data_IF_688707986923
#
_entry.id   IF_688707986923
#
_cell.length_a   1.000
_cell.length_b   1.000
_cell.length_c   1.000
_cell.angle_alpha   90.00
_cell.angle_beta   90.00
_cell.angle_gamma   90.00
#
_symmetry.space_group_name_H-M   'P 1'
#
loop_
_entity.id
_entity.type
_entity.pdbx_description
1 polymer ?
#
# COMPACT_ATOMS: atom_id res chain seq x y z
N UNK A 1 13.34 4.30 -22.92
CA UNK A 1 12.60 4.31 -21.75
C UNK A 1 11.29 4.36 -22.35
N UNK A 2 10.18 3.22 -21.69
CA UNK A 2 8.84 3.81 -21.91
C UNK A 2 8.34 5.42 -22.14
N UNK A 3 7.54 5.90 -23.31
CA UNK A 3 8.12 7.03 -23.10
C UNK A 3 7.02 8.02 -22.35
N UNK A 4 7.34 9.04 -22.03
CA UNK A 4 6.55 10.10 -20.75
C UNK A 4 5.17 9.96 -21.38
N UNK A 5 4.54 9.43 -20.18
CA UNK A 5 3.18 9.79 -20.42
C UNK A 5 2.08 11.27 -20.49
N UNK A 6 3.09 12.22 -20.34
CA UNK A 6 2.89 13.09 -20.79
C UNK A 6 2.56 13.67 -22.07
N UNK A 7 3.76 12.93 -22.93
CA UNK A 7 3.75 13.22 -24.58
C UNK A 7 2.50 12.44 -24.92
N UNK A 8 2.16 11.23 -24.55
CA UNK A 8 0.76 10.59 -25.05
C UNK A 8 -0.41 11.25 -24.74
N UNK A 9 -0.55 11.41 -23.89
CA UNK A 9 -1.64 13.13 -22.98
C UNK A 9 -2.00 14.07 -24.01
N UNK A 10 -0.53 14.64 -24.37
CA UNK A 10 -0.60 16.18 -25.04
C UNK A 10 -0.78 15.96 -26.27
N UNK A 11 -1.00 14.57 -27.01
CA UNK A 11 -0.20 14.07 -28.58
C UNK A 11 -2.29 14.23 -28.58
N UNK A 12 -2.74 13.06 -28.07
CA UNK A 12 -4.20 12.91 -27.10
C UNK A 12 -5.15 14.32 -27.50
N UNK A 13 -4.98 15.65 -26.69
CA UNK A 13 -5.43 16.46 -26.38
C UNK A 13 -5.78 16.95 -27.68
N UNK A 14 -4.43 17.18 -28.62
CA UNK A 14 -4.31 17.96 -30.09
C UNK A 14 -4.89 17.72 -31.04
N UNK A 15 -5.72 16.34 -30.97
CA UNK A 15 -5.53 15.57 -31.89
C UNK A 15 -4.54 14.97 -33.34
N UNK A 16 -3.11 15.17 -32.08
CA UNK A 16 -2.31 15.31 -33.18
C UNK A 16 -1.46 14.13 -33.50
N UNK A 17 -1.88 13.09 -32.83
CA UNK A 17 -1.11 11.39 -33.48
C UNK A 17 -0.92 10.84 -34.54
N UNK A 18 -1.69 11.84 -35.57
CA UNK A 18 -1.30 11.84 -36.63
C UNK A 18 0.33 12.27 -36.92
N UNK A 19 1.12 13.17 -36.59
CA UNK A 19 2.27 13.52 -36.88
C UNK A 19 3.39 13.21 -35.49
N UNK A 20 2.90 13.02 -34.11
CA UNK A 20 3.88 12.51 -33.19
C UNK A 20 4.15 11.12 -32.96
N UNK A 21 5.63 10.86 -32.92
CA UNK A 21 5.86 9.86 -32.39
C UNK A 21 4.94 8.59 -31.73
N UNK A 22 4.24 7.53 -32.32
CA UNK A 22 3.59 7.05 -31.35
C UNK A 22 4.23 5.94 -30.72
N UNK A 23 5.70 6.19 -30.45
CA UNK A 23 6.75 6.07 -29.78
C UNK A 23 7.13 3.80 -29.12
N UNK A 24 8.17 3.99 -28.86
CA UNK A 24 9.05 2.91 -28.48
C UNK A 24 7.99 1.49 -27.28
N UNK A 25 6.52 2.28 -27.72
CA UNK A 25 5.95 1.40 -26.68
C UNK A 25 5.67 0.10 -27.21
N UNK A 26 5.73 -0.13 -28.48
CA UNK A 26 6.34 -1.83 -28.62
C UNK A 26 7.06 -2.38 -28.51
N UNK A 27 8.11 -1.79 -28.14
CA UNK A 27 9.62 -2.20 -27.34
C UNK A 27 9.12 -2.69 -26.16
N UNK A 28 8.44 -1.55 -24.91
CA UNK A 28 8.30 -1.96 -23.71
C UNK A 28 7.20 -2.53 -23.65
N UNK A 29 6.38 -3.32 -24.61
CA UNK A 29 5.27 -4.54 -24.75
C UNK A 29 5.53 -5.64 -25.00
N UNK A 30 6.59 -5.51 -26.53
CA UNK A 30 7.66 -6.85 -26.07
C UNK A 30 8.31 -7.28 -25.63
N UNK A 31 8.72 -6.62 -24.91
CA UNK A 31 9.78 -6.97 -23.38
C UNK A 31 8.71 -7.84 -22.57
N UNK A 32 7.65 -7.42 -22.50
CA UNK A 32 6.47 -7.76 -21.50
C UNK A 32 5.91 -8.95 -21.41
N UNK A 33 5.59 -8.80 -22.95
CA UNK A 33 4.75 -9.78 -23.90
C UNK A 33 6.04 -11.59 -24.05
N UNK A 34 7.15 -11.17 -24.40
CA UNK A 34 8.33 -12.11 -24.87
C UNK A 34 9.32 -12.44 -23.57
N UNK A 35 8.68 -11.65 -21.66
CA UNK A 35 9.03 -12.56 -20.61
C UNK A 35 8.26 -13.24 -19.99
N UNK A 36 9.00 -14.33 -18.88
CA UNK A 36 7.92 -14.42 -18.09
C UNK A 36 8.12 -13.83 -17.09
N UNK A 37 6.35 -13.67 -16.36
CA UNK A 37 6.31 -12.45 -15.32
C UNK A 37 6.30 -13.17 -14.14
N UNK A 38 7.19 -13.12 -13.28
CA UNK A 38 7.18 -13.16 -11.64
C UNK A 38 6.16 -11.62 -11.01
N UNK A 39 5.11 -12.20 -10.29
CA UNK A 39 4.75 -11.33 -9.70
C UNK A 39 4.37 -11.33 -8.23
N UNK A 40 5.34 -10.95 -6.75
CA UNK A 40 5.49 -11.07 -5.78
C UNK A 40 4.63 -10.32 -4.51
N UNK A 41 4.06 -10.64 -3.88
CA UNK A 41 2.55 -9.90 -2.94
C UNK A 41 1.92 -9.83 -3.65
N UNK A 42 1.38 -10.57 -4.53
CA UNK A 42 0.29 -10.52 -5.17
C UNK A 42 -0.99 -9.83 -4.31
N UNK A 43 -1.25 -10.44 -3.36
CA UNK A 43 -2.35 -9.91 -2.36
C UNK A 43 -2.51 -8.38 -2.37
N UNK A 44 -1.05 -7.68 -2.33
CA UNK A 44 -1.51 -6.21 -1.92
C UNK A 44 -1.89 -5.65 -3.09
N UNK A 45 -2.17 -6.31 -4.37
CA UNK A 45 -2.80 -5.77 -5.63
C UNK A 45 -4.60 -6.82 -5.34
N UNK A 46 -5.06 -7.94 -4.42
CA UNK A 46 -6.38 -8.45 -4.75
C UNK A 46 -6.94 -8.02 -3.80
N UNK A 47 -6.66 -6.94 -2.78
CA UNK A 47 -7.28 -6.56 -1.87
C UNK A 47 -9.05 -5.71 -2.04
N UNK A 48 -8.60 -4.96 -2.85
CA UNK A 48 -9.36 -4.06 -3.71
C UNK A 48 -10.68 -4.69 -5.23
N UNK A 49 -11.80 -4.45 -5.51
CA UNK A 49 -12.42 -4.91 -6.23
C UNK A 49 -11.89 -4.17 -7.70
N UNK A 50 -11.10 -2.97 -7.84
CA UNK A 50 -10.64 -2.27 -8.75
C UNK A 50 -9.03 -3.18 -9.08
N UNK A 51 -7.92 -3.09 -8.21
CA UNK A 51 -7.16 -3.65 -8.31
C UNK A 51 -7.16 -5.34 -8.37
N UNK A 52 -8.28 -5.90 -8.51
CA UNK A 52 -8.14 -6.94 -8.89
C UNK A 52 -8.98 -7.19 -10.00
N UNK A 53 -9.70 -6.81 -10.63
CA UNK A 53 -10.28 -6.60 -11.85
C UNK A 53 -9.06 -5.90 -12.84
N UNK A 54 -7.86 -5.29 -11.97
CA UNK A 54 -6.76 -5.50 -13.31
C UNK A 54 -5.70 -6.37 -13.12
N UNK A 55 -6.00 -7.05 -12.23
CA UNK A 55 -4.96 -9.00 -11.93
C UNK A 55 -5.72 -9.87 -12.63
N UNK A 56 -7.00 -9.51 -13.09
CA UNK A 56 -7.58 -10.57 -13.89
C UNK A 56 -7.66 -10.11 -15.18
N UNK A 57 -7.57 -9.09 -15.68
CA UNK A 57 -7.07 -8.73 -17.01
C UNK A 57 -5.83 -8.85 -17.48
N UNK A 58 -5.10 -8.56 -16.92
CA UNK A 58 -3.55 -8.92 -17.00
C UNK A 58 -3.11 -10.66 -16.83
N UNK A 59 -3.49 -11.30 -16.07
CA UNK A 59 -3.87 -12.55 -16.23
C UNK A 59 -4.69 -13.30 -17.82
N UNK A 60 -5.58 -12.53 -18.09
CA UNK A 60 -6.02 -13.03 -19.16
C UNK A 60 -5.43 -12.84 -20.47
N UNK A 61 -4.65 -11.47 -20.24
CA UNK A 61 -4.12 -11.10 -21.27
C UNK A 61 -2.78 -12.25 -21.59
N UNK A 62 -2.23 -12.04 -20.46
CA UNK A 62 -0.86 -13.48 -20.25
C UNK A 62 -1.00 -14.60 -20.80
N UNK A 63 -2.48 -15.24 -20.05
CA UNK A 63 -3.11 -16.89 -20.52
C UNK A 63 -3.01 -16.86 -22.14
N UNK A 64 -3.54 -15.95 -22.32
CA UNK A 64 -4.17 -15.69 -24.53
C UNK A 64 -2.87 -15.74 -25.12
N UNK A 65 -1.89 -15.21 -24.13
CA UNK A 65 -0.48 -15.00 -25.48
C UNK A 65 0.29 -15.96 -25.08
N UNK A 66 0.16 -17.24 -24.51
CA UNK A 66 0.90 -18.42 -24.03
C UNK A 66 2.30 -17.91 -23.71
N UNK A 67 2.08 -16.55 -22.50
CA UNK A 67 2.89 -16.66 -21.83
C UNK A 67 2.92 -17.17 -20.16
N UNK A 68 4.10 -17.34 -19.20
CA UNK A 68 4.34 -18.25 -18.23
C UNK A 68 4.05 -16.66 -17.07
N UNK A 69 3.45 -17.17 -16.43
CA UNK A 69 2.97 -16.00 -14.78
C UNK A 69 2.89 -17.02 -13.54
N UNK A 70 4.34 -16.31 -12.66
CA UNK A 70 4.21 -17.02 -11.31
C UNK A 70 3.79 -15.85 -10.45
N UNK A 71 2.54 -16.67 -9.68
CA UNK A 71 1.94 -15.54 -8.52
C UNK A 71 2.68 -15.94 -7.03
N UNK A 72 3.15 -14.68 -6.42
CA UNK A 72 3.87 -15.20 -5.31
C UNK A 72 2.87 -14.45 -3.92
N UNK A 73 2.18 -15.37 -2.81
CA UNK A 73 1.61 -14.59 -1.82
C UNK A 73 1.57 -15.36 -0.79
N UNK A 74 2.18 -14.98 0.34
CA UNK A 74 1.69 -15.68 1.81
C UNK A 74 0.47 -15.64 2.07
N UNK A 75 -0.09 -14.79 1.96
CA UNK A 75 -1.94 -14.54 2.33
C UNK A 75 -2.69 -14.23 0.90
N UNK A 76 -2.91 -15.66 0.68
CA UNK A 76 -4.84 -15.60 -0.90
C UNK A 76 -5.98 -16.01 0.04
N UNK A 77 -6.65 -15.20 0.80
CA UNK A 77 -7.73 -15.57 0.85
C UNK A 77 -8.56 -16.70 -0.28
N UNK A 78 -9.30 -17.90 -0.04
CA UNK A 78 -9.75 -18.86 -0.89
C UNK A 78 -10.75 -18.05 -1.88
N UNK A 79 -11.55 -17.01 -1.29
CA UNK A 79 -12.75 -16.02 -1.91
C UNK A 79 -12.19 -15.39 -3.13
N UNK A 80 -10.82 -15.24 -3.20
CA UNK A 80 -9.91 -14.41 -4.10
C UNK A 80 -9.55 -15.63 -5.03
N UNK A 81 -9.02 -16.30 -5.13
CA UNK A 81 -9.00 -17.86 -5.77
C UNK A 81 -10.22 -18.16 -6.65
N UNK A 82 -11.68 -17.79 -5.92
CA UNK A 82 -11.99 -18.13 -6.81
C UNK A 82 -12.78 -17.29 -7.43
N UNK A 83 -12.76 -16.34 -7.35
CA UNK A 83 -13.29 -14.96 -8.16
C UNK A 83 -12.16 -14.76 -9.62
N UNK A 84 -10.67 -15.23 -9.49
CA UNK A 84 -9.77 -15.40 -10.42
C UNK A 84 -10.19 -16.14 -11.16
N UNK A 85 -10.62 -17.07 -10.35
CA UNK A 85 -10.89 -18.72 -10.87
C UNK A 85 -11.80 -18.88 -12.53
N UNK A 86 -12.95 -17.90 -11.47
CA UNK A 86 -14.13 -18.09 -12.33
C UNK A 86 -14.10 -16.98 -13.03
N UNK A 87 -13.78 -15.73 -13.07
CA UNK A 87 -13.24 -15.27 -14.53
C UNK A 87 -12.12 -15.72 -15.44
N UNK A 88 -11.36 -16.43 -14.82
CA UNK A 88 -10.23 -17.41 -15.90
C UNK A 88 -10.85 -18.23 -16.63
N UNK A 89 -12.46 -18.70 -16.30
CA UNK A 89 -13.26 -19.95 -16.50
C UNK A 89 -12.60 -20.51 -17.83
N UNK A 90 -12.28 -20.06 -19.13
CA UNK A 90 -11.84 -20.38 -20.13
C UNK A 90 -10.34 -21.26 -20.32
N UNK A 91 -9.49 -20.62 -19.30
CA UNK A 91 -8.45 -20.85 -19.10
C UNK A 91 -7.69 -22.14 -18.00
N UNK A 92 -8.55 -22.12 -16.99
CA UNK A 92 -8.78 -23.24 -16.28
C UNK A 92 -7.66 -24.08 -16.09
N UNK A 93 -7.89 -24.95 -17.12
CA UNK A 93 -6.24 -26.21 -17.05
C UNK A 93 -5.33 -25.65 -17.33
N UNK A 94 -5.17 -24.28 -17.81
CA UNK A 94 -3.57 -23.73 -17.85
C UNK A 94 -3.55 -22.99 -16.68
N UNK A 95 -4.13 -23.61 -15.59
CA UNK A 95 -3.95 -22.50 -14.25
C UNK A 95 -3.26 -23.63 -13.21
N UNK A 96 -1.93 -23.62 -12.43
CA UNK A 96 -2.04 -24.67 -11.36
C UNK A 96 -1.47 -23.67 -10.23
N UNK A 97 -1.94 -24.53 -9.24
CA UNK A 97 -2.28 -23.52 -7.61
C UNK A 97 -1.44 -24.79 -6.54
N UNK A 98 0.23 -23.70 -6.66
CA UNK A 98 0.88 -24.65 -5.15
C UNK A 98 0.32 -24.34 -4.11
N UNK A 99 0.22 -25.08 -3.32
CA UNK A 99 -0.21 -24.72 -1.98
C UNK A 99 0.64 -25.64 -0.99
N UNK A 100 0.81 -25.38 0.35
CA UNK A 100 1.43 -25.91 1.07
C UNK A 100 0.58 -27.31 1.31
N UNK A 101 0.77 -28.47 1.02
CA UNK A 101 0.37 -30.08 1.20
C UNK A 101 0.66 -31.02 1.92
N UNK A 102 1.54 -30.14 3.27
CA UNK A 102 1.99 -31.42 3.40
C UNK A 102 3.06 -32.19 3.65
N UNK A 103 4.15 -31.97 2.65
CA UNK A 103 5.24 -32.69 2.01
C UNK A 103 6.80 -32.50 3.92
N UNK A 104 7.31 -33.34 3.80
CA UNK A 104 8.25 -33.70 4.65
C UNK A 104 8.85 -32.37 5.45
N UNK A 105 8.95 -31.26 4.30
CA UNK A 105 10.36 -30.18 4.68
C UNK A 105 9.14 -28.99 4.88
N UNK A 106 7.49 -29.62 4.59
CA UNK A 106 6.90 -28.51 5.22
C UNK A 106 6.22 -28.59 6.51
N UNK A 107 6.50 -30.20 6.64
CA UNK A 107 5.92 -30.35 8.39
C UNK A 107 7.31 -29.62 9.41
N UNK A 108 8.34 -30.00 8.52
CA UNK A 108 9.68 -29.22 9.50
C UNK A 108 9.27 -27.63 10.04
N UNK A 109 9.03 -27.21 8.53
CA UNK A 109 8.81 -25.56 8.58
C UNK A 109 7.80 -25.15 9.26
N UNK A 110 6.36 -26.12 9.63
CA UNK A 110 5.49 -26.00 10.42
C UNK A 110 5.74 -26.09 11.95
N UNK A 111 6.50 -27.10 12.04
CA UNK A 111 7.19 -27.45 13.57
C UNK A 111 8.13 -26.06 14.16
N UNK A 112 8.59 -26.11 13.33
CA UNK A 112 9.34 -24.85 13.88
C UNK A 112 8.43 -23.13 14.07
N UNK A 113 7.67 -23.45 13.21
CA UNK A 113 6.72 -21.99 13.46
C UNK A 113 5.68 -22.12 14.79
N UNK A 114 5.27 -23.58 14.95
CA UNK A 114 4.81 -24.05 16.16
C UNK A 114 5.74 -23.97 17.15
N UNK A 115 7.13 -23.82 17.43
CA UNK A 115 7.88 -23.58 18.88
C UNK A 115 7.60 -21.86 19.29
N UNK A 116 7.30 -21.09 18.15
CA UNK A 116 6.85 -19.57 18.46
C UNK A 116 5.76 -19.44 19.25
N UNK A 117 5.95 -18.89 20.20
CA UNK A 117 4.67 -18.12 21.32
C UNK A 117 4.45 -16.92 21.53
N UNK A 118 3.96 -16.12 20.35
CA UNK A 118 3.68 -15.27 21.26
C UNK A 118 2.85 -14.78 21.80
N UNK A 119 2.98 -13.91 22.83
CA UNK A 119 1.71 -13.34 23.71
C UNK A 119 0.46 -12.36 22.91
N UNK A 120 -0.52 -12.66 23.21
CA UNK A 120 -1.82 -11.42 21.97
C UNK A 120 -2.64 -10.86 22.82
N UNK A 121 -2.14 -9.43 23.07
CA UNK A 121 -2.80 -8.68 23.99
C UNK A 121 -3.69 -7.75 23.10
N UNK A 122 -5.26 -7.71 23.25
CA UNK A 122 -6.29 -6.68 21.90
C UNK A 122 -6.90 -6.32 23.12
N UNK A 123 -6.68 -4.69 23.05
CA UNK A 123 -7.02 -3.58 23.52
C UNK A 123 -7.81 -2.38 22.93
N UNK A 124 -8.73 -1.75 23.28
CA UNK A 124 -9.32 -0.76 22.87
C UNK A 124 -8.62 0.69 23.41
N UNK A 125 -8.23 1.27 22.88
CA UNK A 125 -7.95 2.72 23.23
C UNK A 125 -8.48 4.02 22.84
N UNK A 126 -8.38 4.81 23.90
CA UNK A 126 -9.29 5.89 23.53
C UNK A 126 -8.35 6.95 23.56
N UNK A 127 -8.92 7.97 22.41
CA UNK A 127 -8.08 9.04 22.06
C UNK A 127 -7.07 9.48 22.62
N UNK A 128 -7.56 9.92 24.16
CA UNK A 128 -6.80 10.74 25.04
C UNK A 128 -5.83 10.02 25.83
N UNK A 129 -5.33 8.45 25.83
CA UNK A 129 -4.87 7.88 26.55
C UNK A 129 -3.96 6.91 25.35
N UNK A 130 -4.05 6.93 24.45
CA UNK A 130 -3.51 6.25 23.24
C UNK A 130 -1.82 6.43 23.06
N UNK A 131 -1.03 7.38 23.45
CA UNK A 131 0.01 7.31 23.15
C UNK A 131 0.84 7.07 24.48
N UNK A 132 -0.12 7.07 25.90
CA UNK A 132 0.82 6.51 26.99
C UNK A 132 0.48 5.51 27.06
N UNK A 133 -0.16 5.02 26.96
CA UNK A 133 -0.54 3.11 26.34
C UNK A 133 0.83 2.71 25.82
N UNK A 134 0.01 3.29 24.69
CA UNK A 134 1.19 2.33 23.50
C UNK A 134 2.88 2.48 24.18
N UNK A 135 2.97 3.77 24.89
CA UNK A 135 5.03 4.01 25.33
C UNK A 135 4.45 2.78 26.56
N UNK A 136 3.51 2.82 27.58
CA UNK A 136 3.96 1.66 28.45
C UNK A 136 3.73 0.59 27.94
N UNK A 137 3.17 0.03 27.07
CA UNK A 137 3.74 -1.35 26.29
C UNK A 137 5.30 -1.65 25.74
N UNK A 138 5.45 -0.43 24.89
CA UNK A 138 6.99 -0.69 24.76
C UNK A 138 7.96 -0.22 25.86
N UNK A 139 7.55 0.37 27.15
CA UNK A 139 8.25 -0.39 28.11
C UNK A 139 7.99 -1.70 28.77
N UNK A 140 6.88 -2.00 29.02
CA UNK A 140 7.07 -3.62 29.47
C UNK A 140 7.71 -4.58 28.48
N UNK A 141 7.87 -4.29 27.02
CA UNK A 141 8.29 -4.67 26.28
C UNK A 141 10.15 -4.79 26.87
N UNK A 142 10.55 -3.65 26.79
CA UNK A 142 12.07 -3.32 27.28
C UNK A 142 12.17 -4.17 28.07
N UNK A 143 11.38 -3.84 29.65
CA UNK A 143 11.99 -4.34 30.40
C UNK A 143 12.17 -5.68 30.75
N UNK A 144 10.89 -6.90 29.95
CA UNK A 144 11.03 -8.48 29.45
C UNK A 144 12.11 -8.30 29.05
N UNK A 145 13.07 -7.68 28.51
CA UNK A 145 14.18 -7.63 27.49
C UNK A 145 13.88 -7.61 26.25
N UNK A 146 12.66 -7.59 25.76
CA UNK A 146 12.53 -7.70 24.46
C UNK A 146 13.61 -6.53 23.88
N UNK A 147 14.76 -6.49 22.78
CA UNK A 147 15.11 -5.37 22.98
C UNK A 147 15.20 -4.86 20.94
N UNK A 148 14.29 -5.84 20.29
CA UNK A 148 13.53 -5.42 18.89
C UNK A 148 11.97 -5.31 19.17
N UNK A 149 11.95 -3.80 18.92
CA UNK A 149 10.58 -3.21 19.14
C UNK A 149 10.30 -2.80 17.63
N UNK A 150 9.14 -3.21 17.23
CA UNK A 150 8.41 -3.03 16.17
C UNK A 150 6.62 -2.39 16.50
N UNK A 151 6.60 -1.14 16.19
CA UNK A 151 5.56 -0.76 15.75
C UNK A 151 4.78 0.24 15.01
N UNK A 152 3.54 -0.40 14.89
CA UNK A 152 3.18 -0.08 13.10
C UNK A 152 1.54 0.63 13.46
N UNK A 153 1.56 1.76 12.87
CA UNK A 153 0.84 2.60 12.64
C UNK A 153 0.37 2.59 11.04
N UNK A 154 -1.53 2.71 11.29
CA UNK A 154 -2.30 2.81 10.17
C UNK A 154 -1.82 4.47 9.53
N UNK A 155 -2.10 5.16 9.90
CA UNK A 155 -1.37 7.16 9.34
C UNK A 155 0.04 6.96 10.00
N UNK A 156 0.60 8.20 8.70
CA UNK A 156 1.50 8.63 8.96
C UNK A 156 1.73 9.57 9.97
N UNK A 157 0.87 10.60 10.32
CA UNK A 157 0.84 11.44 11.15
C UNK A 157 0.78 11.10 12.72
N UNK A 158 -0.24 9.72 12.95
CA UNK A 158 -0.07 9.29 14.09
C UNK A 158 1.44 8.65 14.49
N UNK A 159 2.27 7.68 13.22
CA UNK A 159 3.76 7.25 13.59
C UNK A 159 4.57 8.36 14.11
N UNK A 160 4.53 9.81 12.97
CA UNK A 160 5.22 10.83 13.52
C UNK A 160 4.94 11.39 15.12
N UNK A 161 3.54 11.47 15.21
CA UNK A 161 3.37 11.73 16.77
C UNK A 161 3.59 11.31 17.96
N UNK A 162 3.74 10.24 17.41
CA UNK A 162 4.24 8.93 18.49
C UNK A 162 5.53 9.24 18.66
N UNK A 163 6.15 9.27 17.55
CA UNK A 163 7.78 8.80 17.75
C UNK A 163 8.69 10.21 18.51
N UNK A 164 7.59 11.47 18.43
CA UNK A 164 7.67 12.46 18.62
C UNK A 164 8.34 12.16 20.27
N UNK A 165 6.99 11.48 20.57
CA UNK A 165 7.28 11.14 21.97
C UNK A 165 8.23 10.38 22.90
N UNK A 166 8.77 9.77 22.10
CA UNK A 166 10.25 8.81 22.30
C UNK A 166 11.25 9.46 22.37
N UNK A 167 11.53 10.84 22.35
CA UNK A 167 12.65 11.63 23.05
C UNK A 167 13.06 10.84 23.94
N UNK A 168 14.50 10.70 24.26
CA UNK A 168 14.86 9.93 25.23
C UNK A 168 15.46 8.46 25.07
N UNK A 169 14.12 7.74 24.33
CA UNK A 169 14.84 6.33 23.98
C UNK A 169 16.02 6.18 22.99
N UNK A 170 17.00 5.12 22.95
CA UNK A 170 18.24 4.71 21.76
C UNK A 170 17.26 4.32 21.24
N UNK A 171 18.53 4.27 20.03
CA UNK A 171 18.17 3.36 18.50
C UNK A 171 16.70 2.91 18.09
N UNK A 172 16.19 4.15 17.75
CA UNK A 172 14.77 4.37 17.45
C UNK A 172 15.18 5.12 16.13
N UNK A 173 13.96 4.42 15.10
CA UNK A 173 14.07 5.11 13.92
C UNK A 173 12.32 5.20 13.05
N UNK A 174 12.19 6.05 12.46
CA UNK A 174 11.06 6.45 12.10
C UNK A 174 10.78 6.09 10.46
N UNK A 175 9.90 4.76 9.99
CA UNK A 175 9.87 4.57 8.80
C UNK A 175 8.73 4.86 8.24
N UNK A 176 8.49 5.68 6.87
CA UNK A 176 6.77 5.91 6.00
C UNK A 176 7.40 6.25 5.06
N UNK A 177 5.46 6.47 4.06
CA UNK A 177 6.13 6.69 2.99
C UNK A 177 6.28 8.35 2.10
N UNK A 178 6.22 9.19 3.00
CA UNK A 178 6.37 10.52 3.30
C UNK A 178 7.46 11.24 3.11
N UNK A 179 8.93 10.40 3.38
CA UNK A 179 10.25 10.68 2.96
C UNK A 179 10.79 11.29 1.66
N UNK A 180 11.48 11.81 1.44
CA UNK A 180 12.51 12.21 0.16
C UNK A 180 13.03 10.52 -0.61
N UNK A 181 13.33 10.41 -1.36
CA UNK A 181 14.08 9.25 -2.02
C UNK A 181 15.50 9.16 -1.33
N UNK A 182 16.75 9.99 -0.95
CA UNK A 182 17.84 10.67 -0.72
C UNK A 182 17.56 10.43 1.05
N UNK A 183 16.02 10.73 1.38
CA UNK A 183 16.21 10.71 3.09
C UNK A 183 15.50 8.93 3.16
N UNK A 184 14.79 8.39 2.33
CA UNK A 184 14.63 6.97 2.02
C UNK A 184 15.70 5.90 2.43
N UNK A 185 17.32 6.24 1.41
CA UNK A 185 18.21 5.88 1.12
C UNK A 185 18.81 5.90 2.68
N UNK A 186 19.06 7.11 3.55
CA UNK A 186 19.92 7.33 4.66
C UNK A 186 18.91 6.38 5.72
N UNK A 187 17.64 6.73 5.70
CA UNK A 187 16.93 5.35 6.46
C UNK A 187 17.13 3.63 6.97
N UNK A 188 17.25 3.25 5.23
CA UNK A 188 17.54 2.11 5.28
C UNK A 188 18.91 2.01 5.53
N UNK A 189 19.84 2.82 5.31
CA UNK A 189 21.12 2.44 6.28
C UNK A 189 21.01 2.85 7.20
N UNK A 190 20.55 3.49 8.15
CA UNK A 190 20.34 3.57 9.40
C UNK A 190 19.73 2.41 10.12
N UNK A 191 18.60 1.84 9.43
CA UNK A 191 17.99 0.46 9.89
C UNK A 191 18.67 -0.79 9.78
N UNK A 192 20.07 -0.75 8.66
CA UNK A 192 21.00 -2.14 8.55
C UNK A 192 21.95 -1.57 9.58
N UNK A 193 22.46 -0.49 10.32
CA UNK A 193 23.30 -0.43 11.44
C UNK A 193 22.42 -0.62 12.45
N UNK A 194 21.59 0.06 12.51
CA UNK A 194 20.24 -0.89 14.11
C UNK A 194 20.50 -2.36 13.95
N UNK A 195 20.14 -2.86 13.01
CA UNK A 195 20.01 -4.34 12.72
C UNK A 195 21.17 -5.43 12.97
N UNK A 196 22.21 -4.49 12.88
CA UNK A 196 23.59 -5.25 13.28
C UNK A 196 24.22 -4.73 14.91
N UNK A 197 23.09 -3.84 15.35
CA UNK A 197 23.58 -4.21 17.05
C UNK A 197 22.64 -4.86 17.26
N UNK A 198 21.27 -5.25 16.71
CA UNK A 198 20.81 -5.94 17.94
C UNK A 198 19.48 -5.75 18.69
N UNK A 199 19.85 -4.10 18.72
CA UNK A 199 18.80 -3.10 20.02
C UNK A 199 18.22 -2.29 18.71
N UNK A 200 16.40 -1.91 18.92
CA UNK A 200 15.75 -1.18 17.79
C UNK A 200 14.40 -0.65 18.72
N UNK A 201 13.89 0.12 17.82
CA UNK A 201 12.68 0.56 18.46
C UNK A 201 12.43 1.32 16.63
N UNK A 202 11.67 0.39 16.08
CA UNK A 202 11.13 0.72 15.01
C UNK A 202 9.67 1.56 14.81
N UNK A 203 9.65 2.58 14.38
CA UNK A 203 7.99 3.56 14.50
C UNK A 203 8.09 3.34 13.07
N UNK A 204 6.72 2.74 12.46
CA UNK A 204 6.84 2.54 11.17
C UNK A 204 4.41 2.48 10.33
N UNK A 205 4.87 2.63 9.58
CA UNK A 205 3.41 2.71 8.96
C UNK A 205 3.77 0.97 7.92
N UNK A 206 2.46 1.07 6.87
CA UNK A 206 2.51 0.05 6.54
C UNK A 206 3.56 -0.43 5.70
N UNK A 207 4.90 0.58 5.30
CA UNK A 207 5.96 0.69 4.50
C UNK A 207 6.69 -0.81 5.28
N UNK A 208 6.23 -1.56 6.23
CA UNK A 208 6.92 -2.63 6.57
C UNK A 208 6.58 -4.03 6.53
N UNK A 209 5.00 -3.93 5.58
CA UNK A 209 4.15 -4.79 5.52
C UNK A 209 5.11 -5.57 4.23
N UNK A 210 5.73 -4.88 3.08
CA UNK A 210 6.71 -5.06 2.41
C UNK A 210 7.88 -4.29 1.50
N UNK A 211 8.59 -5.43 1.61
CA UNK A 211 10.11 -5.04 1.16
C UNK A 211 11.22 -4.73 2.22
N UNK A 212 10.61 -4.69 3.55
CA UNK A 212 11.67 -4.37 4.56
C UNK A 212 11.71 -5.87 5.38
N UNK A 213 13.06 -6.32 5.22
CA UNK A 213 13.68 -7.75 6.15
C UNK A 213 13.70 -7.33 7.53
N UNK A 214 13.50 -7.50 8.48
CA UNK A 214 13.20 -7.16 9.59
C UNK A 214 12.04 -8.30 10.24
N UNK A 215 13.03 -8.41 11.86
CA UNK A 215 12.22 -9.69 13.08
C UNK A 215 12.27 -8.65 14.24
N UNK A 216 11.25 -9.03 14.71
CA UNK A 216 10.87 -8.08 16.47
C UNK A 216 10.90 -9.17 17.11
N UNK A 217 11.27 -9.09 18.40
CA UNK A 217 10.30 -9.65 19.61
C UNK A 217 9.25 -8.90 20.13
N UNK A 218 9.04 -7.67 20.03
CA UNK A 218 7.36 -7.29 20.77
C UNK A 218 7.02 -6.55 18.87
N UNK A 219 6.27 -6.37 19.06
CA UNK A 219 5.31 -5.91 17.90
C UNK A 219 3.77 -5.08 18.54
N UNK A 220 4.11 -3.91 18.53
CA UNK A 220 2.96 -3.10 18.68
C UNK A 220 2.28 -2.41 17.80
N UNK A 221 0.92 -3.20 17.31
CA UNK A 221 -0.01 -2.82 16.09
C UNK A 221 -1.04 -2.52 16.37
N UNK A 222 -1.76 -1.53 15.16
CA UNK A 222 -2.85 -0.52 14.99
C UNK A 222 -3.51 -1.68 14.17
N UNK A 223 -5.18 -1.91 14.58
CA UNK A 223 -5.84 -2.86 14.08
C UNK A 223 -5.65 -2.81 12.47
N UNK A 224 -5.43 -3.95 11.33
CA UNK A 224 -5.36 -3.66 10.45
C UNK A 224 -6.45 -4.92 9.61
N UNK A 225 -6.84 -4.83 8.30
CA UNK A 225 -7.37 -6.31 7.60
C UNK A 225 -6.40 -7.41 8.37
N UNK A 226 -6.82 -8.87 7.57
CA UNK A 226 -6.41 -9.47 8.16
C UNK A 226 -5.17 -10.17 7.61
N UNK A 227 -5.02 -9.68 6.10
CA UNK A 227 -3.72 -9.71 5.04
C UNK A 227 -3.06 -8.77 5.57
N UNK A 228 -2.94 -7.36 6.40
CA UNK A 228 -2.09 -6.62 6.75
C UNK A 228 -1.53 -7.17 7.91
N UNK A 229 -2.32 -7.50 8.58
CA UNK A 229 -2.30 -8.40 10.01
C UNK A 229 -1.09 -9.09 10.03
N UNK A 230 -1.45 -10.15 9.02
CA UNK A 230 -0.94 -11.24 8.92
C UNK A 230 0.75 -11.07 8.05
N UNK A 231 0.59 -10.29 7.54
CA UNK A 231 2.19 -9.65 7.42
C UNK A 231 3.02 -9.10 8.63
N UNK A 232 2.34 -8.45 9.30
CA UNK A 232 2.92 -7.16 10.25
C UNK A 232 3.11 -8.46 11.29
N UNK A 233 2.30 -9.71 11.64
CA UNK A 233 2.93 -10.33 12.47
C UNK A 233 3.80 -11.30 11.98
N UNK A 234 3.98 -11.54 10.30
CA UNK A 234 5.10 -12.08 10.31
C UNK A 234 6.88 -11.11 10.26
N UNK A 235 6.39 -10.09 10.95
CA UNK A 235 7.51 -9.42 11.45
C UNK A 235 7.92 -9.49 12.58
N UNK A 236 7.27 -10.50 13.69
CA UNK A 236 7.41 -11.12 15.15
C UNK A 236 7.90 -12.69 14.76
N UNK A 237 8.89 -12.89 15.80
CA UNK A 237 9.53 -13.66 15.61
C UNK A 237 9.78 -13.97 14.34
N UNK A 238 10.59 -13.46 13.61
CA UNK A 238 10.49 -14.14 12.03
C UNK A 238 11.75 -14.97 12.10
N UNK A 239 12.85 -14.39 12.70
CA UNK A 239 14.03 -15.20 12.48
C UNK A 239 14.15 -17.02 13.07
N UNK A 240 15.46 -17.49 12.75
CA UNK A 240 14.99 -19.03 13.65
C UNK A 240 15.67 -18.80 15.20
N UNK A 241 15.19 -19.65 16.12
CA UNK A 241 15.01 -19.44 17.14
C UNK A 241 14.82 -18.35 18.32
N UNK A 242 13.64 -17.63 17.49
CA UNK A 242 12.87 -16.72 18.18
C UNK A 242 11.81 -17.57 18.91
N UNK A 243 11.17 -17.85 19.82
CA UNK A 243 10.32 -18.23 20.18
C UNK A 243 9.52 -17.68 21.06
N UNK A 244 10.04 -16.79 22.16
CA UNK A 244 9.03 -15.81 23.18
C UNK A 244 9.26 -13.95 22.42
N UNK A 245 8.06 -13.85 22.75
CA UNK A 245 8.04 -12.32 22.29
C UNK A 245 6.40 -11.90 22.64
N UNK A 246 6.17 -10.79 22.45
CA UNK A 246 4.08 -10.11 22.94
C UNK A 246 4.01 -9.41 21.58
N UNK A 247 2.78 -10.17 21.40
CA UNK A 247 2.05 -8.83 20.58
C UNK A 247 0.97 -7.48 20.95
N UNK A 248 1.16 -6.52 20.96
CA UNK A 248 -0.32 -5.54 21.15
C UNK A 248 -0.72 -5.21 20.73
N UNK A 249 -2.37 -5.28 19.84
CA UNK A 249 -2.91 -4.97 18.87
C UNK A 249 -3.91 -3.94 19.95
N UNK A 250 -3.61 -2.63 19.08
CA UNK A 250 -5.01 -1.43 19.06
C UNK A 250 -5.75 -1.15 18.41
N UNK A 251 -7.40 -1.04 18.63
CA UNK A 251 -8.23 -0.17 17.83
C UNK A 251 -9.19 0.75 18.73
N UNK A 252 -9.36 1.65 17.51
CA UNK A 252 -10.41 2.63 18.32
C UNK A 252 -11.91 2.43 18.03
N UNK A 253 -12.37 3.43 19.05
CA UNK A 253 -13.82 3.70 18.76
C UNK A 253 -14.76 4.28 17.92
N UNK A 254 -14.03 4.54 17.20
CA UNK A 254 -14.75 4.74 15.34
C UNK A 254 -14.48 3.59 14.63
N UNK A 255 -14.16 2.03 15.11
CA UNK A 255 -14.57 1.23 14.35
C UNK A 255 -15.70 1.09 14.62
N UNK A 256 -16.56 1.18 15.61
CA UNK A 256 -17.87 0.89 15.96
C UNK A 256 -19.20 1.89 15.43
N UNK A 257 -18.69 3.14 14.54
CA UNK A 257 -19.08 3.70 14.05
C UNK A 257 -19.42 3.42 12.64
N UNK A 258 -20.86 4.19 12.03
CA UNK A 258 -21.09 4.68 10.59
C UNK A 258 -20.70 4.68 9.63
N UNK A 259 -19.35 5.22 9.70
CA UNK A 259 -18.34 5.57 8.54
C UNK A 259 -18.02 4.13 7.55
N UNK A 260 -18.02 3.94 6.19
CA UNK A 260 -17.10 2.78 5.81
C UNK A 260 -15.39 2.64 5.78
N UNK A 261 -15.24 3.85 5.97
CA UNK A 261 -13.44 3.63 6.38
C UNK A 261 -13.74 3.62 7.86
N UNK A 262 -12.02 2.62 7.96
CA UNK A 262 -11.79 2.76 9.70
C UNK A 262 -10.38 2.96 9.37
N UNK A 263 -10.14 4.40 9.71
CA UNK A 263 -8.52 5.23 9.24
C UNK A 263 -8.32 5.15 7.60
N UNK A 264 -8.03 4.20 7.39
CA UNK A 264 -7.39 3.99 5.87
C UNK A 264 -8.18 2.42 5.37
N UNK A 265 -8.64 1.70 5.85
CA UNK A 265 -8.87 0.46 5.61
C UNK A 265 -10.25 0.60 5.65
N UNK A 266 -11.05 -0.46 4.68
CA UNK A 266 -12.61 -0.79 5.21
C UNK A 266 -12.63 -0.91 6.39
N UNK A 267 -13.89 -0.80 6.98
CA UNK A 267 -14.28 -0.84 8.49
C UNK A 267 -14.81 -2.03 8.87
N UNK A 268 -15.63 -2.49 7.41
CA UNK A 268 -16.41 -3.87 7.78
C UNK A 268 -15.00 -5.06 7.69
N UNK A 269 -13.99 -5.18 7.20
CA UNK A 269 -13.00 -6.11 7.36
C UNK A 269 -11.88 -5.86 8.25
N UNK A 270 -12.04 -4.64 8.88
CA UNK A 270 -10.96 -4.43 10.16
C UNK A 270 -11.79 -5.09 11.29
N UNK A 271 -13.52 -4.89 11.23
CA UNK A 271 -13.78 -5.19 12.72
C UNK A 271 -13.95 -7.31 12.43
N UNK A 272 -14.48 -7.44 11.26
CA UNK A 272 -14.19 -9.13 11.36
C UNK A 272 -12.92 -9.40 11.77
N UNK A 273 -11.58 -8.75 11.38
CA UNK A 273 -10.40 -9.00 11.99
C UNK A 273 -10.06 -9.22 13.26
N UNK A 274 -10.65 -7.91 13.89
CA UNK A 274 -10.71 -8.11 15.11
C UNK A 274 -11.16 -9.10 16.03
N UNK A 275 -12.84 -10.01 15.59
CA UNK A 275 -13.11 -10.34 16.05
C UNK A 275 -12.27 -11.97 15.91
N UNK A 276 -11.77 -11.84 14.00
CA UNK A 276 -10.91 -13.43 14.14
C UNK A 276 -9.75 -13.71 15.20
N UNK A 277 -9.14 -12.36 15.85
CA UNK A 277 -7.98 -11.88 16.32
C UNK A 277 -8.20 -12.36 17.57
N UNK A 278 -9.75 -12.55 18.22
CA UNK A 278 -9.99 -12.86 19.57
C UNK A 278 -9.94 -14.27 19.78
N UNK A 279 -9.63 -15.08 18.57
CA UNK A 279 -9.30 -16.91 18.82
C UNK A 279 -7.85 -16.77 18.60
N UNK A 280 -7.35 -15.86 18.16
CA UNK A 280 -5.61 -15.91 18.32
C UNK A 280 -5.26 -15.76 19.44
N UNK A 281 -5.87 -14.81 20.41
CA UNK A 281 -5.61 -14.74 21.85
C UNK A 281 -6.04 -15.47 22.47
N UNK A 282 -6.75 -16.58 22.30
CA UNK A 282 -7.26 -17.36 22.86
C UNK A 282 -6.22 -18.60 22.95
N UNK A 283 -5.07 -18.46 21.97
CA UNK A 283 -3.99 -19.65 21.59
C UNK A 283 -4.90 -21.08 20.49
N UNK A 284 -6.12 -20.55 20.15
CA UNK A 284 -6.70 -21.45 19.48
C UNK A 284 -6.09 -21.39 17.85
N UNK A 285 -5.09 -20.61 17.56
CA UNK A 285 -5.05 -20.33 16.17
C UNK A 285 -3.55 -19.73 16.31
N UNK A 286 -2.84 -20.22 15.53
CA UNK A 286 -1.49 -19.74 15.32
C UNK A 286 -1.01 -18.27 14.18
N UNK A 287 -1.00 -17.13 14.37
CA UNK A 287 -0.43 -16.42 13.04
C UNK A 287 0.65 -16.38 12.33
N UNK A 288 1.52 -17.62 12.87
CA UNK A 288 2.99 -18.08 12.59
C UNK A 288 2.58 -19.26 11.27
N UNK A 289 1.91 -19.72 11.56
CA UNK A 289 1.51 -20.89 10.67
C UNK A 289 0.10 -20.75 9.61
N UNK A 290 0.38 -20.80 8.36
CA UNK A 290 0.22 -20.75 7.15
C UNK A 290 -1.17 -21.46 7.38
N UNK A 291 -0.77 -23.35 7.48
CA UNK A 291 -2.50 -23.67 6.67
C UNK A 291 -2.83 -24.57 8.29
N UNK A 292 -3.79 -25.82 8.14
CA UNK A 292 -3.90 -26.42 8.82
C UNK A 292 -4.58 -26.08 9.99
N UNK A 293 -5.17 -26.91 11.22
CA UNK A 293 -6.40 -26.61 12.07
C UNK A 293 -6.16 -25.24 13.05
N UNK A 294 -4.78 -24.97 13.00
CA UNK A 294 -4.00 -23.86 13.81
C UNK A 294 -3.59 -22.49 12.94
N UNK A 295 -3.83 -22.61 11.40
CA UNK A 295 -3.07 -21.83 10.81
C UNK A 295 -4.07 -20.86 10.46
N UNK A 296 -3.50 -19.65 10.42
CA UNK A 296 -3.57 -18.16 9.71
C UNK A 296 -4.76 -18.30 8.92
N UNK A 297 -4.89 -19.10 8.00
CA UNK A 297 -5.82 -19.23 7.04
C UNK A 297 -7.11 -19.45 7.35
N UNK A 298 -6.95 -20.26 8.30
CA UNK A 298 -8.64 -20.55 9.07
C UNK A 298 -9.50 -18.64 9.46
N UNK A 299 -8.45 -18.07 9.63
CA UNK A 299 -9.04 -16.88 9.82
C UNK A 299 -9.10 -15.56 8.99
N UNK A 300 -8.48 -16.02 7.63
CA UNK A 300 -8.05 -15.15 6.48
C UNK A 300 -9.58 -15.27 5.87
N UNK A 301 -9.72 -16.76 5.50
CA UNK A 301 -11.00 -17.16 4.54
C UNK A 301 -11.97 -16.58 5.25
N UNK A 302 -12.26 -16.43 6.52
CA UNK A 302 -13.57 -16.13 7.33
C UNK A 302 -13.77 -14.77 7.56
N UNK A 303 -12.58 -13.77 7.53
CA UNK A 303 -12.73 -12.42 7.10
C UNK A 303 -13.03 -12.09 5.84
N UNK A 304 -12.41 -12.40 4.99
CA UNK A 304 -12.70 -12.51 3.37
C UNK A 304 -13.84 -12.65 2.87
N UNK A 305 -14.94 -13.44 3.52
CA UNK A 305 -15.82 -14.95 2.71
C UNK A 305 -16.87 -13.52 2.60
N UNK A 306 -17.35 -12.70 3.40
CA UNK A 306 -18.11 -11.82 2.89
C UNK A 306 -17.62 -10.47 2.64
N UNK A 307 -16.22 -10.19 2.19
CA UNK A 307 -15.80 -9.28 1.68
C UNK A 307 -16.93 -8.90 0.17
N UNK A 308 -17.21 -7.77 0.45
CA UNK A 308 -18.00 -7.06 -1.05
C UNK A 308 -16.39 -6.60 -2.45
N UNK A 309 -16.32 -7.59 -2.46
CA UNK A 309 -14.65 -7.99 -4.25
C UNK A 309 -15.62 -8.25 -5.14
N UNK A 310 -15.53 -7.65 -5.91
CA UNK A 310 -16.43 -7.95 -7.42
C UNK A 310 -15.14 -7.69 -8.31
N UNK A 311 -15.22 -8.77 -9.66
CA UNK A 311 -14.95 -8.33 -11.13
C UNK A 311 -15.53 -7.20 -11.77
N UNK A 312 -15.28 -6.36 -12.45
CA UNK A 312 -15.59 -5.30 -13.69
C UNK A 312 -15.05 -6.19 -14.87
N UNK A 313 -16.33 -7.42 -15.26
CA UNK A 313 -15.98 -7.85 -16.54
C UNK A 313 -15.74 -6.63 -17.70
N UNK A 314 -16.54 -5.51 -18.01
CA UNK A 314 -16.55 -4.54 -18.43
C UNK A 314 -15.12 -4.02 -18.52
N UNK A 315 -14.58 -4.02 -17.54
CA UNK A 315 -13.50 -2.93 -17.46
C UNK A 315 -12.05 -4.02 -17.94
N UNK A 316 -12.25 -5.33 -17.93
CA UNK A 316 -11.35 -6.12 -18.14
C UNK A 316 -11.70 -6.33 -19.75
N UNK A 317 -12.55 -6.02 -20.42
CA UNK A 317 -13.26 -6.20 -21.95
C UNK A 317 -12.29 -4.86 -22.40
N UNK A 318 -12.83 -3.89 -21.59
CA UNK A 318 -11.71 -2.38 -22.15
C UNK A 318 -10.47 -2.45 -22.09
N UNK A 319 -9.80 -2.97 -20.98
CA UNK A 319 -8.65 -3.35 -20.80
C UNK A 319 -7.53 -4.19 -21.87
N UNK A 320 -8.33 -5.29 -22.36
CA UNK A 320 -8.36 -6.38 -23.39
C UNK A 320 -8.18 -5.16 -24.21
N UNK A 321 -9.01 -5.00 -24.84
CA UNK A 321 -9.39 -4.15 -26.20
C UNK A 321 -8.44 -3.19 -26.47
N UNK A 322 -7.85 -2.88 -25.56
CA UNK A 322 -6.42 -1.46 -25.59
C UNK A 322 -5.24 -2.69 -26.32
N UNK A 323 -5.76 -3.79 -26.34
CA UNK A 323 -4.10 -4.70 -26.49
C UNK A 323 -4.44 -4.47 -28.38
N UNK A 324 -5.57 -5.26 -28.64
CA UNK A 324 -6.14 -5.50 -29.85
C UNK A 324 -6.42 -4.78 -30.85
N UNK A 325 -6.46 -3.37 -30.65
CA UNK A 325 -6.74 -1.90 -31.22
C UNK A 325 -5.31 -0.84 -31.02
N UNK A 326 -4.12 -1.67 -31.43
CA UNK A 326 -3.24 -0.85 -31.14
C UNK A 326 -2.85 0.19 -32.29
N UNK A 327 -4.00 0.82 -33.14
CA UNK A 327 -3.67 2.19 -34.03
C UNK A 327 -4.39 3.10 -33.06
N UNK A 328 -4.91 2.83 -31.76
CA UNK A 328 -5.97 3.73 -31.48
C UNK A 328 -5.61 3.96 -29.57
N UNK A 329 -4.02 4.68 -29.86
CA UNK A 329 -3.62 5.05 -28.32
C UNK A 329 -4.74 5.80 -27.51
N UNK A 330 -5.62 6.36 -28.16
CA UNK A 330 -6.84 7.28 -27.34
C UNK A 330 -7.67 6.29 -26.26
N UNK A 331 -7.91 5.28 -26.84
CA UNK A 331 -8.68 4.32 -25.55
C UNK A 331 -7.74 4.20 -24.55
N UNK A 332 -6.53 3.84 -24.76
CA UNK A 332 -5.86 3.64 -23.36
C UNK A 332 -5.61 4.82 -22.70
N UNK A 333 -5.92 6.27 -23.10
CA UNK A 333 -5.60 7.02 -22.15
C UNK A 333 -7.00 7.58 -21.58
N UNK A 334 -8.25 7.38 -22.75
CA UNK A 334 -9.67 7.77 -21.77
C UNK A 334 -9.72 6.30 -20.67
N UNK A 335 -9.54 5.07 -20.89
CA UNK A 335 -9.31 4.23 -19.93
C UNK A 335 -8.31 4.16 -18.83
N UNK A 336 -7.13 5.04 -18.85
CA UNK A 336 -6.52 5.98 -17.57
C UNK A 336 -7.24 6.75 -17.05
N UNK A 337 -8.01 7.61 -17.60
CA UNK A 337 -8.85 8.49 -16.77
C UNK A 337 -9.65 8.49 -16.38
N UNK A 338 -10.44 7.17 -16.82
CA UNK A 338 -12.04 6.57 -16.24
C UNK A 338 -11.45 5.90 -15.20
N UNK A 339 -10.27 5.04 -14.95
CA UNK A 339 -9.45 3.99 -13.90
C UNK A 339 -8.97 5.57 -13.23
N UNK A 340 -9.30 7.07 -12.97
CA UNK A 340 -8.29 8.21 -12.33
C UNK A 340 -7.46 7.88 -11.63
N UNK A 341 -6.51 7.51 -13.38
CA UNK A 341 -5.08 8.17 -13.06
C UNK A 341 -3.83 6.41 -12.23
N UNK A 342 -4.93 5.33 -12.00
CA UNK A 342 -4.37 4.31 -11.38
C UNK A 342 -5.26 3.06 -12.01
N UNK A 343 -4.59 1.93 -12.28
CA UNK A 343 -4.90 0.82 -12.52
C UNK A 343 -5.24 -0.28 -11.35
N UNK A 344 -4.00 0.04 -10.33
CA UNK A 344 -3.82 -1.13 -9.18
C UNK A 344 -5.06 -0.03 -7.97
N UNK A 345 -4.00 1.14 -7.52
CA UNK A 345 -4.74 2.05 -6.45
C UNK A 345 -5.99 2.11 -6.79
N UNK A 346 -7.18 2.90 -5.55
CA UNK A 346 -7.92 3.05 -5.63
C UNK A 346 -7.90 4.99 -5.27
N UNK A 347 -6.69 5.33 -5.29
CA UNK A 347 -6.31 6.63 -5.65
C UNK A 347 -4.97 6.74 -6.00
N UNK A 348 -4.99 8.07 -7.42
CA UNK A 348 -3.85 8.61 -7.96
C UNK A 348 -3.19 8.86 -6.63
N UNK A 349 -1.74 8.80 -6.91
CA UNK A 349 -0.57 9.31 -6.27
C UNK A 349 -0.28 11.19 -7.06
N UNK A 350 -0.30 11.93 -6.39
CA UNK A 350 0.20 13.66 -6.63
C UNK A 350 1.75 14.28 -6.31
N UNK A 351 2.24 14.38 -6.87
CA UNK A 351 3.83 14.79 -6.81
C UNK A 351 3.25 16.10 -5.78
N UNK A 352 3.84 16.32 -5.03
CA UNK A 352 3.63 17.43 -4.00
C UNK A 352 5.28 17.90 -3.50
N UNK A 353 5.57 19.43 -3.20
CA UNK A 353 6.69 19.74 -2.48
C UNK A 353 6.54 20.61 -2.01
N UNK A 354 7.00 20.90 -0.79
CA UNK A 354 6.86 21.76 0.13
C UNK A 354 8.60 23.26 -0.42
N UNK A 355 8.61 24.27 0.23
CA UNK A 355 9.65 25.41 -0.38
C UNK A 355 11.13 24.81 0.33
N UNK A 356 10.75 24.14 1.46
CA UNK A 356 12.26 23.47 2.00
C UNK A 356 13.15 22.45 0.88
N UNK A 357 12.10 21.80 0.52
CA UNK A 357 12.35 20.91 -0.27
C UNK A 357 13.46 20.64 -1.45
N UNK A 358 14.06 20.19 -1.98
CA UNK A 358 14.68 19.87 -2.96
C UNK A 358 13.87 18.37 -4.00
N UNK A 359 13.63 17.62 -3.85
CA UNK A 359 13.03 16.42 -4.23
C UNK A 359 11.85 16.82 -4.04
N UNK A 360 10.51 15.79 -4.59
CA UNK A 360 8.97 15.92 -4.36
C UNK A 360 8.97 14.53 -3.65
N UNK A 361 7.33 14.58 -3.10
CA UNK A 361 7.32 13.17 -2.09
C UNK A 361 5.96 12.99 -2.94
N UNK A 362 5.28 12.05 -2.90
CA UNK A 362 3.89 11.45 -3.63
C UNK A 362 2.83 11.29 -2.62
N UNK A 363 1.83 12.21 -2.59
CA UNK A 363 0.50 12.20 -1.87
C UNK A 363 -0.44 11.77 -2.44
N UNK A 364 -1.44 11.45 -1.81
CA UNK A 364 -3.07 10.23 -2.15
C UNK A 364 -3.58 11.70 -2.63
N UNK A 365 -4.56 11.51 -4.21
CA UNK A 365 -5.28 12.49 -4.66
C UNK A 365 -6.14 12.94 -3.68
N UNK A 366 -7.09 11.98 -2.66
CA UNK A 366 -7.85 12.30 -1.69
C UNK A 366 -6.77 13.67 -0.49
N UNK A 367 -5.59 13.14 -0.30
CA UNK A 367 -4.88 14.51 0.47
C UNK A 367 -4.88 16.04 -0.63
N UNK A 368 -4.18 15.44 -1.52
CA UNK A 368 -4.15 16.69 -2.39
C UNK A 368 -5.57 17.27 -2.56
N UNK A 369 -6.60 17.00 -2.72
CA UNK A 369 -7.34 17.47 -2.71
C UNK A 369 -8.51 18.22 -1.72
N UNK A 370 -8.00 17.71 -0.35
CA UNK A 370 -8.08 18.63 1.01
C UNK A 370 -7.06 19.75 0.91
N UNK A 371 -6.08 19.52 0.99
CA UNK A 371 -5.59 20.79 0.79
C UNK A 371 -5.30 21.85 -0.45
N UNK A 372 -5.97 21.51 -1.47
CA UNK A 372 -6.24 22.17 -2.10
C UNK A 372 -7.87 23.06 -1.64
N UNK A 373 -8.89 22.53 -1.14
CA UNK A 373 -9.86 22.81 -0.73
C UNK A 373 -9.19 23.93 0.47
N UNK A 374 -8.22 23.52 1.26
CA UNK A 374 -7.71 24.19 2.33
C UNK A 374 -7.14 25.89 2.51
N UNK A 375 -7.16 25.62 0.43
CA UNK A 375 -6.09 26.98 0.30
C UNK A 375 -4.49 26.60 0.20
N UNK A 376 -4.10 25.69 0.85
CA UNK A 376 -2.80 24.92 1.15
C UNK A 376 -1.88 24.46 0.17
N UNK A 377 -2.47 24.63 -1.31
CA UNK A 377 -1.51 24.43 -2.58
C UNK A 377 -1.44 25.73 -3.35
N UNK A 378 -0.07 26.29 -3.17
CA UNK A 378 0.28 28.24 -4.06
C UNK A 378 0.55 28.08 -5.33
N UNK A 379 0.67 26.84 -5.88
CA UNK A 379 1.58 26.82 -6.96
C UNK A 379 2.17 25.43 -7.72
N UNK A 380 2.67 25.59 -8.64
CA UNK A 380 3.23 24.21 -9.44
C UNK A 380 4.25 24.79 -9.99
N UNK A 381 5.28 23.14 -10.11
CA UNK A 381 6.23 23.08 -11.18
C UNK A 381 5.95 22.44 -12.25
N UNK A 382 6.56 23.24 -13.49
CA UNK A 382 6.21 22.97 -14.99
C UNK A 382 7.85 22.32 -15.41
N UNK A 383 7.67 20.95 -16.29
CA UNK A 383 9.12 20.78 -16.97
C UNK A 383 8.65 21.77 -17.77
N UNK A 384 9.47 22.67 -18.13
CA UNK A 384 10.00 23.60 -19.24
C UNK A 384 11.89 23.67 -19.72
N UNK A 385 11.89 22.49 -20.01
CA UNK A 385 13.68 22.60 -19.79
C UNK A 385 14.47 22.71 -18.64
N UNK A 386 16.07 22.52 -18.23
CA UNK A 386 16.52 21.88 -17.12
C UNK A 386 16.66 23.09 -16.14
N UNK A 387 15.85 23.30 -15.67
CA UNK A 387 15.40 24.76 -14.37
C UNK A 387 13.52 24.78 -14.21
N UNK A 388 12.80 23.83 -14.01
CA UNK A 388 11.39 23.60 -14.11
C UNK A 388 11.04 25.17 -13.46
N UNK A 389 9.98 25.71 -13.87
CA UNK A 389 8.92 27.16 -13.65
C UNK A 389 8.35 27.15 -12.57
N UNK A 390 8.37 27.94 -11.96
CA UNK A 390 7.47 28.11 -10.41
C UNK A 390 6.30 28.80 -11.15
N UNK A 391 5.17 28.40 -11.54
CA UNK A 391 4.05 29.19 -12.23
C UNK A 391 2.79 28.88 -11.17
N UNK A 392 1.88 30.05 -11.41
CA UNK A 392 0.64 30.21 -10.41
C UNK A 392 -0.26 28.94 -10.66
N UNK A 393 -0.89 28.61 -9.92
CA UNK A 393 -2.03 27.69 -10.30
C UNK A 393 -2.94 27.92 -11.02
N UNK A 394 -3.70 26.75 -12.14
CA UNK A 394 -4.16 27.72 -12.95
C UNK A 394 -5.75 28.31 -12.34
N UNK A 395 -6.73 29.10 -12.41
CA UNK A 395 -7.89 29.68 -12.04
C UNK A 395 -8.97 28.67 -11.39
N UNK A 396 -9.41 27.91 -12.34
CA UNK A 396 -9.98 26.22 -11.73
C UNK A 396 -9.58 25.44 -10.68
N UNK A 397 -8.15 26.07 -10.98
CA UNK A 397 -7.63 24.88 -9.40
C UNK A 397 -7.30 25.72 -8.44
N UNK A 398 -6.90 27.10 -8.59
CA UNK A 398 -6.99 27.98 -7.60
C UNK A 398 -8.25 28.31 -6.33
N UNK A 399 -9.78 28.63 -7.36
CA UNK A 399 -10.82 29.01 -7.16
C UNK A 399 -12.25 28.44 -6.63
N UNK A 400 -11.07 27.55 -5.51
CA UNK A 400 -11.42 25.80 -5.07
C UNK A 400 -13.16 25.39 -5.56
N UNK A 401 -12.78 24.78 -7.03
CA UNK A 401 -13.85 24.68 -7.67
C UNK A 401 -15.14 23.61 -7.12
N UNK A 402 -15.88 24.26 -6.49
CA UNK A 402 -17.34 23.96 -6.12
C UNK A 402 -18.38 23.80 -6.98
N UNK A 403 -17.92 23.80 -8.73
CA UNK A 403 -19.20 24.09 -9.45
C UNK A 403 -18.44 22.96 -11.00
N UNK A 404 -17.62 22.21 -10.97
CA UNK A 404 -16.93 21.61 -12.13
C UNK A 404 -18.26 20.43 -12.31
N UNK A 405 -18.78 20.62 -13.40
CA UNK A 405 -19.26 19.01 -14.26
C UNK A 405 -18.28 18.56 -14.10
N UNK A 406 -18.32 16.75 -13.75
CA UNK A 406 -16.94 15.97 -13.70
C UNK A 406 -16.22 15.74 -12.33
N UNK A 407 -15.60 14.29 -12.40
CA UNK A 407 -14.91 14.08 -11.51
C UNK A 407 -13.54 15.31 -11.40
N UNK A 408 -13.39 15.97 -10.35
CA UNK A 408 -12.31 16.95 -10.11
C UNK A 408 -10.64 16.20 -10.12
N UNK A 409 -10.52 14.65 -9.76
CA UNK A 409 -9.74 14.20 -9.88
C UNK A 409 -9.01 13.85 -11.50
N UNK A 410 -9.94 13.86 -12.13
CA UNK A 410 -9.62 13.18 -13.81
C UNK A 410 -9.36 14.93 -14.49
N UNK A 411 -9.83 16.01 -13.60
CA UNK A 411 -9.54 17.16 -14.51
C UNK A 411 -7.73 17.61 -14.10
N UNK A 412 -7.52 16.97 -12.51
CA UNK A 412 -6.28 17.43 -11.66
C UNK A 412 -5.15 16.41 -12.70
N UNK A 413 -5.56 15.18 -12.90
CA UNK A 413 -4.51 14.30 -13.17
C UNK A 413 -4.16 14.22 -14.75
N UNK A 414 -5.65 14.84 -15.81
CA UNK A 414 -5.36 15.30 -16.87
C UNK A 414 -4.44 16.66 -17.04
N UNK A 415 -4.45 18.02 -15.81
CA UNK A 415 -3.84 18.63 -16.09
C UNK A 415 -2.11 18.49 -15.91
N UNK A 416 -2.43 17.46 -14.80
CA UNK A 416 -0.47 16.87 -14.34
C UNK A 416 -0.25 16.52 -15.63
N UNK A 417 -0.40 15.78 -16.43
CA UNK A 417 0.00 15.55 -17.79
C UNK A 417 0.85 16.06 -18.71
N UNK A 418 -1.09 16.82 -19.35
CA UNK A 418 -1.15 18.14 -20.19
C UNK A 418 0.26 18.94 -20.21
N UNK A 419 0.46 19.89 -18.74
CA UNK A 419 0.98 21.44 -18.71
C UNK A 419 2.48 20.69 -17.72
N UNK A 420 2.98 19.04 -17.90
CA UNK A 420 4.26 18.49 -17.26
C UNK A 420 4.27 18.93 -16.19
N UNK A 421 3.51 19.39 -15.07
CA UNK A 421 3.38 19.36 -13.75
C UNK A 421 4.51 18.46 -13.07
N UNK A 422 5.89 18.59 -12.70
CA UNK A 422 6.47 17.80 -11.90
C UNK A 422 5.91 17.90 -10.42
N UNK A 423 5.94 18.93 -9.73
CA UNK A 423 5.15 18.81 -8.44
C UNK A 423 4.20 20.30 -8.19
N UNK A 424 3.34 19.71 -7.32
CA UNK A 424 2.46 21.24 -6.76
C UNK A 424 3.65 21.72 -5.49
N UNK A 425 3.26 23.12 -5.15
CA UNK A 425 3.87 23.53 -4.14
C UNK A 425 3.26 23.23 -2.93
N UNK A 426 3.31 23.00 -2.06
CA UNK A 426 2.34 22.84 -0.32
C UNK A 426 2.49 23.56 0.26
N UNK A 427 1.98 24.51 1.06
CA UNK A 427 2.33 25.02 2.59
C UNK A 427 2.53 23.65 3.53
N UNK A 428 3.75 23.52 3.89
CA UNK A 428 3.77 22.37 4.76
C UNK A 428 5.57 22.85 5.33
N UNK A 429 5.76 21.32 5.80
CA UNK A 429 7.41 21.35 6.32
C UNK A 429 8.11 20.09 5.89
N UNK A 430 9.00 20.20 5.78
CA UNK A 430 10.31 18.87 5.39
C UNK A 430 11.31 18.92 6.69
N UNK A 431 11.46 17.76 7.40
CA UNK A 431 12.31 17.34 7.90
C UNK A 431 12.87 15.82 8.11
N UNK A 432 13.89 15.99 7.58
CA UNK A 432 14.80 14.68 7.38
C UNK A 432 14.60 13.41 8.69
N UNK A 433 14.16 13.87 9.52
CA UNK A 433 13.75 12.59 10.46
C UNK A 433 12.57 12.57 10.39
N UNK A 434 11.50 13.58 10.48
CA UNK A 434 9.79 13.45 10.31
C UNK A 434 8.99 12.95 8.69
N UNK A 435 10.08 13.78 8.11
CA UNK A 435 9.45 13.75 6.12
C UNK A 435 8.99 14.83 6.36
N UNK A 436 8.03 14.58 5.27
CA UNK A 436 6.60 16.14 4.97
C UNK A 436 5.84 15.47 6.01
N UNK A 437 5.52 17.20 6.44
CA UNK A 437 4.90 17.69 7.77
C UNK A 437 3.76 18.32 6.80
N UNK A 438 2.42 18.14 6.67
CA UNK A 438 1.16 19.00 6.16
C UNK A 438 0.45 19.53 7.41
N UNK A 439 0.16 20.97 7.28
CA UNK A 439 -0.25 21.75 8.04
C UNK A 439 -1.48 21.20 8.49
N UNK A 440 -2.69 20.27 7.68
CA UNK A 440 -3.78 19.78 7.89
C UNK A 440 -3.53 18.64 9.33
N UNK A 441 -4.65 18.39 10.19
CA UNK A 441 -5.16 16.95 10.31
C UNK A 441 -5.31 16.46 9.36
N UNK A 442 -4.04 15.53 8.22
CA UNK A 442 -4.53 14.56 7.09
C UNK A 442 -4.74 13.52 7.13
N UNK A 443 -4.79 12.68 8.42
CA UNK A 443 -5.45 11.41 8.50
C UNK A 443 -6.57 11.61 9.40
N UNK A 444 -7.15 10.94 9.05
CA UNK A 444 -8.99 11.03 9.44
C UNK A 444 -8.85 11.72 10.68
N UNK A 445 -9.97 12.76 10.99
CA UNK A 445 -11.05 12.67 11.91
C UNK A 445 -12.01 13.33 11.32
#
# INVERSE_FOLDING_TARGET
>A
APEDLNVVVRGWEEDRFVNTSRGHYLFSWSSVMMSDIVLDEVHLVAEESKSLTFLTAMLEHIISHDQRVVFMTATMPTRFKELILDSLRRFRDRVEWMEFRGSAEEDEYIASRLEKKPEIHIRRLGSDAKFDTIRGWLDDALERGFRRVLIVFNTVGEAVSFYRNLEGYENRLLIHSRFTEGDRLRKHEELQRLKSGGDYIIVATQVVEAGLDLSSNALITDLAPMCSTIQRFGRLLRYEGEREGVAYVWYESDLGGDRQIYKVYDRGLCAATLDALREAERGNVSLHVPSGERGYKLLLDRVYQDADLRINYQNIDKMLSVFTNLGDISKAVDLFFEMEGSFVRESALVPVRCPEMKDEVSVEMRVFERLLKEGLVKGQIVENGEKGIHECLPSWLSEGSTTLQGSLTRKIIKHIHNAGVKAFIVEGSYNSEYGLELGVRVDGA
#
